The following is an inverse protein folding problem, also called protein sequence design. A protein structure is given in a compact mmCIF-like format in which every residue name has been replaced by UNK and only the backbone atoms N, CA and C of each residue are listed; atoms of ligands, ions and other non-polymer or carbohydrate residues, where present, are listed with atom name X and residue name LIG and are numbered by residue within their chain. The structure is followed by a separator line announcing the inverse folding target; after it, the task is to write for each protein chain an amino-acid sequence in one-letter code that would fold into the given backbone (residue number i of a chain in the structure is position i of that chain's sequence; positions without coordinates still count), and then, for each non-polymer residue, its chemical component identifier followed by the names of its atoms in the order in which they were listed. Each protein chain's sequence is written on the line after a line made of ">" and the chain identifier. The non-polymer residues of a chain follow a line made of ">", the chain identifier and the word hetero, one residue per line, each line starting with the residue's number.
data_IF_231313238776
#
_entry.id   IF_231313238776
#
_cell.length_a   1.000
_cell.length_b   1.000
_cell.length_c   1.000
_cell.angle_alpha   90.00
_cell.angle_beta   90.00
_cell.angle_gamma   90.00
#
_symmetry.space_group_name_H-M   'P 1'
#
loop_
_entity.id
_entity.type
_entity.pdbx_description
1 polymer ?
#
# COMPACT_ATOMS: atom_id res chain seq x y z
N UNK A 1 11.19 17.73 31.67
CA UNK A 1 11.89 18.55 29.99
C UNK A 1 10.67 18.67 28.81
N UNK A 2 10.55 19.97 28.35
CA UNK A 2 9.38 19.57 26.92
C UNK A 2 9.29 18.87 26.34
N UNK A 3 8.26 18.15 25.79
CA UNK A 3 8.36 17.02 24.84
C UNK A 3 7.74 17.79 23.51
N UNK A 4 8.44 18.91 22.77
CA UNK A 4 8.33 19.01 21.60
C UNK A 4 8.64 18.57 20.37
N UNK A 5 7.60 17.37 19.80
CA UNK A 5 7.77 17.23 18.25
C UNK A 5 8.52 18.12 17.49
N UNK A 6 9.45 17.45 16.90
CA UNK A 6 10.19 18.36 15.65
C UNK A 6 9.50 18.39 14.66
N UNK A 7 9.99 19.33 14.09
CA UNK A 7 9.09 20.01 12.55
C UNK A 7 9.27 18.79 11.91
N UNK A 8 10.17 17.97 11.69
CA UNK A 8 10.22 16.56 11.14
C UNK A 8 9.41 15.63 11.48
N UNK A 9 9.19 15.42 12.44
CA UNK A 9 8.44 14.74 13.09
C UNK A 9 7.05 14.68 12.35
N UNK A 10 6.78 15.60 12.56
CA UNK A 10 5.25 15.63 12.11
C UNK A 10 5.32 15.39 10.48
N UNK A 11 6.34 16.20 10.10
CA UNK A 11 5.87 15.83 8.19
C UNK A 11 6.36 14.88 7.89
N UNK A 12 7.33 13.87 8.89
CA UNK A 12 7.03 12.34 8.45
C UNK A 12 5.91 11.83 8.63
N UNK A 13 5.56 12.07 10.10
CA UNK A 13 3.88 11.28 10.44
C UNK A 13 2.89 11.55 9.10
N UNK A 14 2.74 12.96 8.43
CA UNK A 14 2.30 13.46 7.73
C UNK A 14 2.37 13.10 6.22
N UNK A 15 3.86 12.58 5.82
CA UNK A 15 4.02 11.62 4.80
C UNK A 15 3.69 10.44 4.95
N UNK A 16 4.02 9.76 5.91
CA UNK A 16 3.37 8.24 6.32
C UNK A 16 2.01 8.09 5.81
N UNK A 17 1.07 9.13 6.68
CA UNK A 17 0.05 9.11 6.10
C UNK A 17 -0.91 9.21 5.16
N UNK A 18 0.01 10.13 4.04
CA UNK A 18 -0.38 10.45 2.80
C UNK A 18 -0.38 9.35 1.86
N UNK A 19 1.10 8.63 2.16
CA UNK A 19 1.33 7.85 1.02
C UNK A 19 0.33 6.08 1.69
N UNK A 20 0.19 6.17 3.13
CA UNK A 20 -0.43 4.71 3.48
C UNK A 20 -1.97 5.04 3.00
N UNK A 21 -2.57 5.80 3.03
CA UNK A 21 -3.91 6.60 2.72
C UNK A 21 -4.10 6.04 0.78
N UNK A 22 -3.25 6.77 0.02
CA UNK A 22 -3.51 6.69 -1.32
C UNK A 22 -2.74 5.25 -1.62
N UNK A 23 -2.04 4.45 -1.21
CA UNK A 23 -1.49 3.08 -1.32
C UNK A 23 -2.76 2.08 -1.03
N UNK A 24 -3.49 2.06 0.12
CA UNK A 24 -4.98 1.93 0.60
C UNK A 24 -5.91 1.83 -0.89
N UNK A 25 -6.37 3.16 -0.89
CA UNK A 25 -7.02 3.76 -2.11
C UNK A 25 -6.89 2.93 -3.38
N UNK A 26 -5.61 3.30 -3.93
CA UNK A 26 -4.93 2.54 -5.06
C UNK A 26 -5.35 0.97 -4.83
N UNK A 27 -4.65 0.44 -3.56
CA UNK A 27 -5.11 -1.27 -3.93
C UNK A 27 -6.59 -1.84 -3.83
N UNK A 28 -7.57 -0.57 -3.03
CA UNK A 28 -9.01 -1.30 -3.21
C UNK A 28 -9.58 -0.91 -4.66
N UNK A 29 -9.45 0.46 -5.01
CA UNK A 29 -9.53 0.83 -6.47
C UNK A 29 -9.41 -0.23 -7.48
N UNK A 30 -8.04 -0.65 -7.41
CA UNK A 30 -7.77 -1.58 -8.67
C UNK A 30 -8.23 -3.20 -8.45
N UNK A 31 -8.61 -3.18 -7.13
CA UNK A 31 -9.48 -4.15 -6.46
C UNK A 31 -11.04 -4.31 -7.43
N UNK A 32 -11.79 -3.28 -7.17
CA UNK A 32 -12.65 -2.79 -7.57
C UNK A 32 -12.74 -3.08 -9.32
N UNK A 33 -11.76 -2.20 -10.23
CA UNK A 33 -11.95 -2.39 -11.29
C UNK A 33 -11.32 -3.65 -12.08
N UNK A 34 -10.63 -4.69 -11.25
CA UNK A 34 -10.32 -5.92 -11.41
C UNK A 34 -11.58 -6.64 -11.94
N UNK A 35 -12.29 -6.70 -10.89
CA UNK A 35 -13.81 -7.31 -10.13
C UNK A 35 -15.04 -7.16 -11.17
N UNK A 36 -14.95 -6.09 -11.43
CA UNK A 36 -16.11 -4.98 -12.57
C UNK A 36 -15.91 -5.28 -13.82
N UNK A 37 -14.41 -4.87 -14.48
CA UNK A 37 -14.43 -4.77 -15.46
C UNK A 37 -13.56 -5.59 -16.23
N UNK A 38 -12.91 -6.92 -15.48
CA UNK A 38 -12.14 -8.21 -16.44
C UNK A 38 -13.26 -9.19 -16.10
N UNK A 39 -13.07 -9.89 -17.74
CA UNK A 39 -13.85 -10.77 -17.58
C UNK A 39 -12.67 -12.61 -17.21
N UNK A 40 -13.98 -12.92 -16.30
CA UNK A 40 -12.94 -14.56 -15.13
C UNK A 40 -13.09 -15.47 -15.52
N UNK A 41 -12.02 -15.87 -17.17
CA UNK A 41 -12.03 -16.84 -17.40
C UNK A 41 -12.31 -17.58 -18.44
N UNK A 42 -12.16 -18.36 -19.61
CA UNK A 42 -10.81 -18.35 -20.13
C UNK A 42 -11.12 -17.87 -21.44
N UNK A 43 -10.28 -16.54 -21.82
CA UNK A 43 -9.70 -16.89 -23.40
C UNK A 43 -8.60 -15.66 -23.41
N UNK A 44 -7.19 -15.60 -23.15
CA UNK A 44 -6.24 -15.53 -23.05
C UNK A 44 -6.65 -14.15 -24.67
N UNK A 45 -7.10 -12.92 -24.41
CA UNK A 45 -7.93 -11.95 -25.52
C UNK A 45 -6.20 -11.25 -26.05
N UNK A 46 -6.00 -11.03 -27.25
CA UNK A 46 -4.62 -11.28 -27.79
C UNK A 46 -3.84 -10.05 -26.86
N UNK A 47 -2.76 -10.03 -26.31
CA UNK A 47 -2.35 -9.26 -25.39
C UNK A 47 -2.12 -9.15 -23.82
N UNK A 48 -2.98 -10.15 -23.53
CA UNK A 48 -2.81 -10.68 -21.77
C UNK A 48 -3.07 -11.39 -21.47
N UNK A 49 -1.78 -11.85 -21.68
CA UNK A 49 -1.13 -13.24 -20.99
C UNK A 49 -0.35 -13.58 -19.52
N UNK A 50 -0.37 -12.41 -18.64
CA UNK A 50 0.40 -12.32 -17.61
C UNK A 50 -0.73 -12.64 -16.16
N UNK A 51 -1.12 -13.84 -15.29
CA UNK A 51 -1.73 -13.73 -14.30
C UNK A 51 -1.82 -12.90 -13.48
N UNK A 52 -2.49 -11.94 -13.23
CA UNK A 52 -2.73 -11.16 -12.21
C UNK A 52 -3.53 -12.15 -11.09
N UNK A 53 -3.18 -12.44 -10.34
CA UNK A 53 -2.88 -13.26 -9.06
C UNK A 53 -4.29 -13.76 -8.12
N UNK A 54 -4.62 -14.72 -7.67
CA UNK A 54 -5.25 -15.47 -7.06
C UNK A 54 -6.01 -14.23 -5.83
N UNK A 55 -5.58 -12.96 -5.40
CA UNK A 55 -6.26 -12.12 -5.04
C UNK A 55 -7.65 -11.69 -5.15
N UNK A 56 -7.99 -12.13 -6.72
CA UNK A 56 -9.45 -11.50 -6.63
C UNK A 56 -10.54 -12.91 -7.02
N UNK A 57 -9.76 -13.42 -5.83
CA UNK A 57 -10.60 -14.72 -6.41
C UNK A 57 -10.80 -15.81 -7.73
N UNK A 58 -10.34 -15.36 -8.90
CA UNK A 58 -10.93 -15.24 -10.03
C UNK A 58 -9.29 -14.76 -10.89
N UNK A 59 -9.13 -16.10 -11.75
CA UNK A 59 -7.51 -15.81 -12.06
C UNK A 59 -7.97 -15.01 -13.52
N UNK A 60 -7.49 -13.67 -13.17
CA UNK A 60 -7.51 -12.81 -14.32
C UNK A 60 -5.99 -12.59 -14.93
N UNK A 61 -6.45 -12.45 -16.75
CA UNK A 61 -4.94 -12.20 -17.47
C UNK A 61 -4.90 -10.93 -18.16
N UNK A 62 -3.70 -10.04 -17.78
CA UNK A 62 -3.82 -8.79 -17.74
C UNK A 62 -2.73 -8.51 -18.71
N UNK A 63 -2.19 -7.46 -19.42
CA UNK A 63 -0.86 -7.38 -20.14
C UNK A 63 -0.24 -6.73 -18.99
N UNK A 64 1.48 -6.52 -19.73
CA UNK A 64 2.42 -6.37 -19.31
C UNK A 64 2.62 -5.00 -18.15
N UNK A 65 2.56 -4.12 -18.74
CA UNK A 65 2.32 -2.64 -17.76
C UNK A 65 1.33 -3.02 -16.71
N UNK A 66 0.18 -3.71 -17.05
CA UNK A 66 -1.06 -3.87 -15.77
C UNK A 66 -0.23 -4.66 -14.70
N UNK A 67 0.51 -5.54 -14.98
CA UNK A 67 0.84 -6.64 -14.16
C UNK A 67 2.21 -5.81 -13.50
N UNK A 68 2.91 -5.06 -13.98
CA UNK A 68 4.16 -4.15 -13.73
C UNK A 68 3.46 -3.44 -12.32
N UNK A 69 2.17 -3.11 -12.83
CA UNK A 69 1.64 -1.92 -11.83
C UNK A 69 1.06 -2.75 -10.62
N UNK A 70 0.49 -3.86 -11.15
CA UNK A 70 -0.13 -4.64 -9.80
C UNK A 70 1.40 -5.06 -8.60
N UNK A 71 2.42 -5.54 -9.44
CA UNK A 71 3.43 -5.87 -8.49
C UNK A 71 4.29 -4.73 -7.78
N UNK A 72 4.15 -3.28 -8.36
CA UNK A 72 4.66 -2.23 -7.72
C UNK A 72 3.49 -1.64 -6.32
N UNK A 73 2.16 -2.03 -6.59
CA UNK A 73 1.17 -1.76 -5.68
C UNK A 73 1.45 -2.48 -4.63
N UNK A 74 1.67 -3.88 -4.93
CA UNK A 74 1.33 -4.91 -3.73
C UNK A 74 2.88 -5.35 -3.11
N UNK A 75 3.93 -5.34 -3.88
CA UNK A 75 4.93 -5.71 -3.51
C UNK A 75 5.63 -4.31 -3.15
N UNK A 76 6.13 -3.32 -3.72
CA UNK A 76 7.24 -2.40 -3.53
C UNK A 76 6.15 -1.82 -2.56
N UNK A 77 5.11 -0.89 -3.30
CA UNK A 77 4.35 0.27 -2.20
C UNK A 77 4.04 -0.28 -0.85
N UNK A 78 3.32 -1.64 -0.44
CA UNK A 78 3.22 -2.13 0.91
C UNK A 78 4.23 -2.31 1.43
N UNK A 79 5.34 -2.84 1.22
CA UNK A 79 6.69 -2.59 1.69
C UNK A 79 6.67 -1.82 2.30
N UNK A 80 7.22 -0.56 1.30
CA UNK A 80 7.41 1.04 1.77
C UNK A 80 6.41 1.52 2.51
N UNK A 81 5.05 1.21 2.54
CA UNK A 81 3.86 1.88 3.45
C UNK A 81 4.55 0.56 5.02
N UNK A 82 4.97 -0.25 5.08
CA UNK A 82 4.94 -1.18 6.25
C UNK A 82 6.24 -0.71 6.90
N UNK A 83 7.41 -0.76 6.13
CA UNK A 83 8.69 -0.17 6.50
C UNK A 83 8.48 1.31 7.36
N UNK A 84 7.60 2.15 6.94
CA UNK A 84 7.16 3.20 7.12
C UNK A 84 6.42 3.55 8.35
N UNK A 85 5.64 2.75 8.27
CA UNK A 85 4.86 2.63 9.78
C UNK A 85 5.69 2.38 10.93
N UNK A 86 6.58 1.01 10.56
CA UNK A 86 7.59 0.81 11.51
C UNK A 86 8.32 1.44 11.94
N UNK A 87 9.13 2.83 11.32
CA UNK A 87 9.69 3.33 11.57
C UNK A 87 9.20 4.72 12.74
N UNK A 88 7.78 4.69 11.92
CA UNK A 88 6.78 5.91 12.71
C UNK A 88 6.54 5.25 13.67
N UNK A 89 6.45 4.01 14.38
CA UNK A 89 6.18 3.70 15.52
C UNK A 89 7.41 3.90 16.35
N UNK A 90 8.59 3.28 15.91
CA UNK A 90 10.00 4.10 16.91
C UNK A 90 10.23 5.03 16.49
N UNK A 91 10.28 5.85 16.32
CA UNK A 91 10.77 7.05 16.02
C UNK A 91 9.57 7.84 17.05
N UNK A 92 8.42 7.83 16.71
CA UNK A 92 7.36 9.14 16.46
C UNK A 92 6.29 8.47 17.98
N UNK A 93 5.69 7.33 17.63
CA UNK A 93 4.85 6.78 18.83
C UNK A 93 5.61 6.37 20.11
N UNK A 94 5.77 5.63 19.86
CA UNK A 94 6.91 4.80 21.17
C UNK A 94 7.58 5.83 22.20
N UNK A 95 8.48 6.81 21.91
CA UNK A 95 8.95 7.81 22.43
C UNK A 95 7.90 8.83 22.95
N UNK A 96 7.04 9.15 22.06
CA UNK A 96 5.65 10.05 22.36
C UNK A 96 4.97 9.50 23.61
N UNK A 97 4.82 8.04 23.44
CA UNK A 97 3.93 6.97 24.65
C UNK A 97 4.60 7.07 26.00
N UNK A 98 6.16 6.79 25.51
CA UNK A 98 7.06 7.58 27.52
C UNK A 98 7.05 8.43 27.75
N UNK A 99 7.19 9.21 26.80
CA UNK A 99 6.94 10.71 27.40
C UNK A 99 5.61 11.19 28.55
N UNK A 100 4.74 10.53 27.99
CA UNK A 100 3.46 10.74 28.74
C UNK A 100 3.00 9.70 29.73
N UNK A 101 3.89 8.55 29.84
CA UNK A 101 3.74 7.89 30.76
C UNK A 101 2.95 6.28 30.61
N UNK A 102 2.47 6.26 29.45
CA UNK A 102 1.71 5.68 28.99
C UNK A 102 2.24 4.03 28.52
N UNK A 103 3.07 3.88 29.08
CA UNK A 103 4.54 3.10 28.75
C UNK A 103 5.45 2.96 29.36
#
# INVERSE_FOLDING_TARGET
>A
MSGRESTAQKVFACVVCIFGFLTAIANIGTSLYYLAVMPRLPEPVTGRIYLAGVAFNTGVYVNKGEFAWLNFLHYDMICVVGISVVLLAIFVIIPKARRKGRL
#
